data_IF_266633685739
#
_entry.id   IF_266633685739
#
_cell.length_a   1.000
_cell.length_b   1.000
_cell.length_c   1.000
_cell.angle_alpha   90.00
_cell.angle_beta   90.00
_cell.angle_gamma   90.00
#
_symmetry.space_group_name_H-M   'P 1'
#
loop_
_entity.id
_entity.type
_entity.pdbx_description
1 polymer ?
#
# COMPACT_ATOMS: atom_id res chain seq x y z
N UNK A 1 7.72 -6.90 1.12
CA UNK A 1 6.52 -7.49 -0.06
C UNK A 1 6.25 -6.74 -1.08
N UNK A 2 6.71 -7.05 -2.16
CA UNK A 2 6.06 -6.12 -3.55
C UNK A 2 4.86 -5.01 -3.02
N UNK A 3 3.95 -6.20 -3.15
CA UNK A 3 2.53 -4.83 -2.69
C UNK A 3 2.99 -3.42 -1.24
N UNK A 4 3.60 -4.12 -0.74
CA UNK A 4 4.11 -2.81 -0.30
C UNK A 4 5.02 -1.78 -0.82
N UNK A 5 5.83 -1.87 -1.89
CA UNK A 5 6.96 -1.37 -2.54
C UNK A 5 5.86 -0.12 -3.59
N UNK A 6 4.92 -1.04 -3.98
CA UNK A 6 3.99 -0.49 -4.90
C UNK A 6 3.06 0.71 -4.05
N UNK A 7 2.32 0.07 -3.00
CA UNK A 7 1.36 1.18 -1.95
C UNK A 7 1.99 2.38 -2.13
N UNK A 8 3.25 2.49 -1.54
CA UNK A 8 3.88 3.59 -1.26
C UNK A 8 4.77 4.13 -2.03
N UNK A 9 5.16 3.44 -3.58
CA UNK A 9 5.88 4.17 -4.60
C UNK A 9 7.51 3.98 -3.97
N UNK A 10 7.48 3.19 -3.19
CA UNK A 10 8.95 3.02 -2.63
C UNK A 10 9.44 2.99 -3.59
N UNK A 11 11.13 3.30 -3.25
CA UNK A 11 12.70 2.40 -4.19
C UNK A 11 12.53 0.96 -3.78
N UNK A 12 12.62 -0.05 -5.11
CA UNK A 12 13.24 -1.37 -4.83
C UNK A 12 13.91 -1.74 -5.87
N UNK A 13 14.72 -2.67 -5.86
CA UNK A 13 15.05 -3.34 -6.98
C UNK A 13 14.09 -4.38 -7.37
N UNK A 14 14.02 -4.08 -9.24
CA UNK A 14 13.16 -4.90 -9.93
C UNK A 14 12.97 -6.65 -9.81
N UNK A 15 14.34 -7.13 -9.84
CA UNK A 15 13.87 -8.34 -9.66
C UNK A 15 15.63 -9.11 -8.30
N UNK A 16 15.25 -9.59 -8.10
CA UNK A 16 16.64 -10.44 -7.04
C UNK A 16 18.00 -10.54 -7.94
N UNK A 17 18.28 -9.53 -9.55
CA UNK A 17 19.67 -10.30 -9.89
C UNK A 17 19.99 -8.91 -10.64
N UNK A 18 18.64 -8.02 -10.15
CA UNK A 18 19.20 -6.24 -10.79
C UNK A 18 20.03 -5.83 -9.95
N UNK A 19 20.88 -5.04 -9.59
CA UNK A 19 21.74 -4.11 -8.66
C UNK A 19 21.53 -2.72 -8.55
N UNK A 20 20.60 -2.39 -9.70
CA UNK A 20 20.47 -0.87 -9.63
C UNK A 20 18.83 -0.53 -8.75
N UNK A 21 18.56 0.27 -8.36
CA UNK A 21 16.64 0.46 -7.31
C UNK A 21 15.92 1.23 -8.76
N UNK A 22 14.44 1.57 -8.39
CA UNK A 22 13.92 2.09 -9.27
C UNK A 22 13.12 2.50 -8.20
N UNK A 23 12.30 4.32 -8.32
CA UNK A 23 11.17 4.19 -7.75
C UNK A 23 9.86 3.67 -8.30
N UNK A 24 8.90 3.01 -7.32
CA UNK A 24 8.22 2.60 -7.95
C UNK A 24 6.45 3.57 -8.00
N UNK A 25 5.81 3.49 -9.00
CA UNK A 25 4.72 4.50 -9.26
C UNK A 25 3.85 3.96 -7.71
N UNK A 26 3.24 4.49 -6.84
CA UNK A 26 2.24 4.92 -6.18
C UNK A 26 1.02 3.75 -6.93
N UNK A 27 0.46 2.78 -6.40
CA UNK A 27 -0.79 2.13 -6.42
C UNK A 27 -1.53 2.05 -5.19
N UNK A 28 -2.00 2.86 -4.76
CA UNK A 28 -3.39 2.26 -4.08
C UNK A 28 -4.06 1.22 -4.29
N UNK A 29 -5.04 0.76 -3.07
CA UNK A 29 -5.26 -0.57 -3.73
C UNK A 29 -6.48 -0.68 -4.30
N UNK A 30 -6.02 -0.73 -5.19
CA UNK A 30 -7.31 -1.33 -6.60
C UNK A 30 -8.55 -1.75 -5.84
N UNK A 31 -9.54 -1.74 -5.97
CA UNK A 31 -11.20 -2.30 -5.52
C UNK A 31 -11.65 -1.49 -4.31
N UNK A 32 -11.15 -0.36 -3.44
CA UNK A 32 -11.76 0.20 -2.39
C UNK A 32 -11.99 1.42 -3.21
N UNK A 33 -13.12 1.96 -3.11
CA UNK A 33 -13.78 3.12 -3.26
C UNK A 33 -14.04 4.16 -1.94
N UNK A 34 -13.34 5.23 -1.89
CA UNK A 34 -13.23 6.08 -0.82
C UNK A 34 -14.39 6.21 0.43
N UNK A 35 -15.61 5.49 -0.12
CA UNK A 35 -16.82 4.85 1.13
C UNK A 35 -16.13 4.03 1.40
N UNK A 36 -15.23 2.66 1.02
CA UNK A 36 -15.22 1.32 1.59
C UNK A 36 -14.36 2.02 2.46
N UNK A 37 -13.12 2.65 2.59
CA UNK A 37 -11.54 3.02 3.31
C UNK A 37 -12.71 4.48 4.21
N UNK A 38 -14.05 4.96 4.55
CA UNK A 38 -14.41 5.67 5.70
C UNK A 38 -14.33 4.21 6.62
N UNK A 39 -15.16 3.35 5.69
CA UNK A 39 -16.04 2.44 6.44
C UNK A 39 -14.68 1.55 7.57
N UNK A 40 -13.53 1.10 6.82
CA UNK A 40 -12.16 0.42 6.89
C UNK A 40 -11.98 1.23 8.67
N UNK A 41 -12.18 2.41 8.12
CA UNK A 41 -10.85 3.54 9.18
C UNK A 41 -12.27 3.50 10.38
N UNK A 42 -13.94 3.32 10.24
CA UNK A 42 -14.48 3.63 11.19
C UNK A 42 -14.27 2.39 12.55
N UNK A 43 -14.08 1.19 11.64
CA UNK A 43 -14.20 -0.20 11.96
C UNK A 43 -12.81 -0.29 12.92
N UNK A 44 -12.05 0.09 12.28
CA UNK A 44 -10.15 0.24 12.63
C UNK A 44 -10.05 0.94 14.18
N UNK A 45 -10.69 2.38 14.00
CA UNK A 45 -11.15 3.14 15.62
C UNK A 45 -12.03 2.73 16.37
N UNK A 46 -13.04 1.93 15.89
CA UNK A 46 -13.74 1.09 17.08
C UNK A 46 -13.53 0.32 17.90
N UNK A 47 -12.54 -0.30 17.46
CA UNK A 47 -11.12 -1.55 17.71
C UNK A 47 -10.44 -0.87 18.45
N UNK A 48 -10.04 -0.11 18.12
CA UNK A 48 -8.64 0.62 18.94
C UNK A 48 -9.28 1.66 19.90
N UNK A 49 -10.18 2.25 20.29
CA UNK A 49 -11.03 2.53 21.39
C UNK A 49 -12.12 1.96 22.48
N UNK A 50 -11.70 0.45 21.90
CA UNK A 50 -11.99 -0.53 23.40
C UNK A 50 -10.66 -0.61 24.18
#
# INVERSE_FOLDING_TARGET
MIAKVHQYGLMSSPSKTKDFKVRYAQRELLGFSQSDLDVIEDLVLAQLSM
#
